data_IF_817450501252
#
_entry.id   IF_817450501252
#
_cell.length_a   1.000
_cell.length_b   1.000
_cell.length_c   1.000
_cell.angle_alpha   90.00
_cell.angle_beta   90.00
_cell.angle_gamma   90.00
#
_symmetry.space_group_name_H-M   'P 1'
#
loop_
_entity.id
_entity.type
_entity.pdbx_description
1 polymer ?
#
# COMPACT_ATOMS: atom_id res chain seq x y z
N UNK A 1 11.95 22.79 -76.93
CA UNK A 1 11.08 21.86 -75.48
C UNK A 1 11.60 22.68 -74.15
N UNK A 2 11.37 23.36 -73.25
CA UNK A 2 11.66 23.93 -71.71
C UNK A 2 11.53 23.04 -70.66
N UNK A 3 12.71 22.73 -70.27
CA UNK A 3 12.50 21.64 -68.70
C UNK A 3 12.30 22.71 -67.56
N UNK A 4 11.02 22.94 -67.21
CA UNK A 4 10.51 23.85 -66.23
C UNK A 4 11.17 22.92 -64.68
N UNK A 5 11.99 23.92 -63.87
CA UNK A 5 12.55 23.20 -62.76
C UNK A 5 11.39 23.51 -61.79
N UNK A 6 10.98 22.45 -61.02
CA UNK A 6 10.19 22.86 -60.35
C UNK A 6 10.96 22.25 -58.22
N UNK A 7 10.40 23.78 -57.71
CA UNK A 7 11.52 23.83 -56.53
C UNK A 7 10.19 23.09 -56.00
N UNK A 8 10.34 22.56 -54.88
CA UNK A 8 9.91 21.24 -53.66
C UNK A 8 10.02 22.87 -52.26
N UNK A 9 8.94 23.31 -51.73
CA UNK A 9 9.27 24.06 -50.93
C UNK A 9 9.66 23.02 -49.59
N UNK A 10 10.56 22.91 -49.01
CA UNK A 10 10.81 22.44 -47.30
C UNK A 10 10.15 22.54 -46.14
N UNK A 11 9.06 21.82 -46.24
CA UNK A 11 8.12 22.50 -44.64
C UNK A 11 9.27 22.09 -43.85
N UNK A 12 9.29 23.25 -42.97
CA UNK A 12 10.48 22.86 -41.48
C UNK A 12 9.17 22.72 -40.67
N UNK A 13 8.62 21.76 -40.11
CA UNK A 13 8.35 21.66 -38.64
C UNK A 13 8.61 21.96 -37.52
N UNK A 14 8.57 23.18 -36.99
CA UNK A 14 9.00 23.52 -35.82
C UNK A 14 8.49 22.24 -34.75
N UNK A 15 9.05 21.34 -33.90
CA UNK A 15 8.49 20.71 -33.28
C UNK A 15 8.67 21.82 -31.55
N UNK A 16 7.84 22.27 -31.23
CA UNK A 16 7.55 23.04 -29.89
C UNK A 16 7.98 22.01 -29.33
N UNK A 17 9.39 22.01 -28.25
CA UNK A 17 9.45 21.20 -27.04
C UNK A 17 8.68 21.65 -25.75
N UNK A 18 7.17 20.98 -25.68
CA UNK A 18 6.23 21.75 -24.17
C UNK A 18 7.57 21.24 -22.63
N UNK A 19 7.25 22.37 -22.26
CA UNK A 19 7.74 22.39 -21.13
C UNK A 19 7.47 21.35 -19.88
N UNK A 20 8.06 20.19 -19.83
CA UNK A 20 7.42 18.75 -18.85
C UNK A 20 6.80 19.96 -17.55
N UNK A 21 5.41 19.74 -17.36
CA UNK A 21 4.86 20.61 -16.18
C UNK A 21 5.18 19.52 -15.13
N UNK A 22 6.42 19.69 -14.49
CA UNK A 22 6.35 18.88 -12.61
C UNK A 22 5.65 19.75 -12.29
N UNK A 23 4.61 19.07 -11.74
CA UNK A 23 3.42 19.64 -10.94
C UNK A 23 3.45 19.46 -9.88
N UNK A 24 4.68 19.45 -9.05
CA UNK A 24 5.24 19.93 -7.73
C UNK A 24 4.30 20.92 -7.03
N UNK A 25 3.03 20.87 -6.63
CA UNK A 25 2.05 21.44 -5.68
C UNK A 25 2.72 21.55 -4.33
N UNK A 26 3.18 22.41 -3.76
CA UNK A 26 4.31 22.57 -2.54
C UNK A 26 2.92 22.36 -1.30
N UNK A 27 3.38 21.65 -0.26
CA UNK A 27 2.80 21.30 0.47
C UNK A 27 2.04 22.29 1.31
N UNK A 28 0.36 22.34 1.99
CA UNK A 28 -0.12 22.95 2.53
C UNK A 28 1.04 23.58 4.16
N UNK A 29 0.98 24.63 4.41
CA UNK A 29 2.26 24.65 5.50
C UNK A 29 0.77 24.26 6.92
N UNK A 30 1.30 24.05 8.10
CA UNK A 30 0.81 23.57 9.15
C UNK A 30 0.51 24.73 10.16
N UNK A 31 -0.91 24.89 10.53
CA UNK A 31 -0.62 26.25 11.78
C UNK A 31 0.00 25.82 13.00
N UNK A 32 -0.21 26.64 13.91
CA UNK A 32 0.89 26.43 15.29
C UNK A 32 -0.13 25.32 15.81
N UNK A 33 -0.73 24.55 15.45
CA UNK A 33 -1.72 23.48 16.21
C UNK A 33 -1.26 22.17 15.58
N UNK A 34 -0.45 22.43 14.73
CA UNK A 34 0.51 21.59 13.78
C UNK A 34 -0.66 20.77 12.74
N UNK A 35 -2.00 21.38 12.81
CA UNK A 35 -3.01 20.69 11.57
C UNK A 35 -2.48 21.42 10.28
N UNK A 36 -2.88 20.91 9.06
CA UNK A 36 -2.53 21.59 7.74
C UNK A 36 -3.58 22.74 7.67
N UNK A 37 -2.93 23.89 7.59
CA UNK A 37 -3.87 25.35 6.75
C UNK A 37 -4.51 25.14 5.75
N UNK A 38 -5.63 24.97 6.35
CA UNK A 38 -6.60 24.88 4.60
C UNK A 38 -7.82 23.59 4.06
N UNK A 39 -6.88 22.55 5.31
CA UNK A 39 -8.12 21.24 5.19
C UNK A 39 -9.43 21.44 6.23
N UNK A 40 -10.57 21.85 5.48
CA UNK A 40 -11.94 22.08 5.93
C UNK A 40 -12.34 20.58 6.79
N UNK A 41 -13.00 20.92 8.15
CA UNK A 41 -14.07 19.67 8.63
C UNK A 41 -14.44 18.64 7.96
N UNK A 42 -14.94 18.64 6.65
CA UNK A 42 -15.31 17.49 5.70
C UNK A 42 -14.35 16.67 5.20
N UNK A 43 -12.71 17.19 5.47
CA UNK A 43 -11.79 15.86 4.95
C UNK A 43 -11.05 15.40 5.87
N UNK A 44 -11.69 15.66 7.30
CA UNK A 44 -10.93 14.88 8.52
C UNK A 44 -11.59 13.36 8.81
N UNK A 45 -12.42 13.23 8.09
CA UNK A 45 -13.54 12.24 7.70
C UNK A 45 -13.47 11.02 6.91
N UNK A 46 -12.90 11.61 5.73
CA UNK A 46 -12.32 10.68 4.94
C UNK A 46 -11.87 9.84 4.74
N UNK A 47 -12.44 8.14 4.90
CA UNK A 47 -12.18 7.52 5.59
C UNK A 47 -12.54 6.48 6.88
N UNK A 48 -13.38 7.28 7.05
CA UNK A 48 -14.66 7.00 8.14
C UNK A 48 -16.48 7.09 7.37
N UNK A 49 -17.69 6.14 7.24
CA UNK A 49 -18.29 6.39 6.36
C UNK A 49 -19.57 5.58 7.05
N UNK A 50 -20.90 6.61 7.82
CA UNK A 50 -22.11 6.01 8.34
C UNK A 50 -22.36 4.73 7.43
N UNK A 51 -22.16 4.77 5.79
CA UNK A 51 -22.65 4.29 4.66
C UNK A 51 -21.69 3.36 4.54
N UNK A 52 -20.78 2.86 4.85
CA UNK A 52 -19.77 2.39 4.77
C UNK A 52 -20.10 0.74 5.78
N UNK A 53 -20.56 -0.22 5.07
CA UNK A 53 -21.12 -1.68 6.11
C UNK A 53 -20.14 -2.55 5.47
N UNK A 54 -19.00 -2.52 5.93
CA UNK A 54 -18.21 -3.81 6.06
C UNK A 54 -18.85 -4.96 6.47
N UNK A 55 -19.10 -6.07 6.18
CA UNK A 55 -20.20 -7.39 6.27
C UNK A 55 -19.40 -8.27 6.49
N UNK A 56 -19.54 -9.10 7.08
CA UNK A 56 -19.24 -11.32 7.15
C UNK A 56 -20.53 -11.58 6.24
N UNK A 57 -20.05 -12.66 5.30
CA UNK A 57 -20.91 -12.87 4.33
C UNK A 57 -20.88 -14.87 4.41
N UNK A 58 -20.09 -14.85 5.82
CA UNK A 58 -20.38 -16.38 6.09
C UNK A 58 -18.97 -17.67 5.44
N UNK A 59 -18.35 -16.49 4.71
CA UNK A 59 -17.12 -17.60 4.02
C UNK A 59 -15.47 -18.02 5.28
N UNK A 60 -14.91 -18.59 5.24
CA UNK A 60 -13.66 -19.06 5.79
C UNK A 60 -12.39 -17.89 5.66
N UNK A 61 -11.79 -17.41 6.38
CA UNK A 61 -10.30 -16.61 6.47
C UNK A 61 -9.63 -17.05 6.32
N UNK A 62 -8.21 -16.98 6.07
CA UNK A 62 -6.86 -17.39 6.33
C UNK A 62 -6.62 -17.66 7.18
N UNK A 63 -6.96 -18.78 8.44
CA UNK A 63 -7.08 -18.87 9.86
C UNK A 63 -5.64 -19.97 10.37
N UNK A 64 -5.01 -20.71 9.25
CA UNK A 64 -3.79 -21.50 9.37
C UNK A 64 -2.43 -20.66 9.03
N UNK A 65 -1.09 -20.93 9.40
CA UNK A 65 -0.21 -20.53 8.66
C UNK A 65 0.03 -19.96 7.80
N UNK A 66 0.37 -18.81 6.93
CA UNK A 66 -0.09 -18.32 5.85
C UNK A 66 1.54 -18.54 5.43
N UNK A 67 1.85 -18.94 4.08
CA UNK A 67 2.92 -18.73 3.24
C UNK A 67 2.96 -18.61 2.19
N UNK A 68 3.70 -17.20 1.74
CA UNK A 68 3.72 -16.54 0.61
C UNK A 68 4.93 -17.45 -0.19
N UNK A 69 4.70 -17.17 -1.73
CA UNK A 69 5.41 -17.96 -2.43
C UNK A 69 5.57 -17.09 -3.66
N UNK A 70 6.77 -16.13 -3.75
CA UNK A 70 6.94 -15.04 -4.78
C UNK A 70 7.41 -15.68 -6.29
N UNK A 71 6.82 -15.38 -7.18
CA UNK A 71 7.34 -15.53 -8.57
C UNK A 71 7.59 -14.23 -9.18
N UNK A 72 9.26 -14.55 -9.04
CA UNK A 72 9.94 -13.40 -9.96
C UNK A 72 9.63 -13.45 -11.37
N UNK A 73 8.52 -13.01 -11.91
CA UNK A 73 8.95 -12.85 -13.40
C UNK A 73 9.53 -11.91 -14.10
N UNK A 74 10.31 -12.23 -15.05
CA UNK A 74 11.04 -11.34 -15.77
C UNK A 74 12.99 -10.50 -14.92
N UNK A 75 13.16 -9.61 -15.50
CA UNK A 75 14.07 -9.11 -14.90
C UNK A 75 14.26 -8.33 -13.52
N UNK A 76 14.51 -8.68 -12.26
CA UNK A 76 14.17 -7.98 -11.60
C UNK A 76 15.65 -8.27 -10.90
N UNK A 77 15.92 -6.83 -10.26
CA UNK A 77 16.92 -6.06 -9.54
C UNK A 77 17.07 -7.28 -8.09
N UNK A 78 18.15 -7.16 -7.75
CA UNK A 78 18.52 -8.02 -6.45
C UNK A 78 18.09 -7.04 -5.14
N UNK A 79 18.24 -5.88 -5.40
CA UNK A 79 17.41 -5.27 -4.22
C UNK A 79 15.96 -5.34 -3.92
N UNK A 80 15.50 -5.02 -5.37
CA UNK A 80 14.00 -4.95 -5.24
C UNK A 80 13.72 -6.44 -4.85
N UNK A 81 14.14 -7.10 -4.77
CA UNK A 81 13.46 -8.69 -4.15
C UNK A 81 14.05 -8.67 -2.92
N UNK A 82 14.83 -8.04 -2.11
CA UNK A 82 15.61 -7.86 -1.21
C UNK A 82 14.17 -7.12 -0.24
N UNK A 83 13.78 -6.00 -1.24
CA UNK A 83 13.26 -4.62 0.01
C UNK A 83 11.51 -6.11 -0.14
N UNK A 84 11.30 -6.64 -1.13
CA UNK A 84 10.18 -7.30 -0.64
C UNK A 84 10.12 -8.56 -0.12
N UNK A 85 11.37 -9.28 0.08
CA UNK A 85 11.64 -10.22 0.69
C UNK A 85 11.33 -9.74 2.32
N UNK A 86 11.98 -8.60 2.83
CA UNK A 86 11.90 -7.67 3.97
C UNK A 86 10.89 -7.04 4.52
N UNK A 87 9.98 -6.87 3.42
CA UNK A 87 8.56 -6.57 4.21
C UNK A 87 7.93 -7.64 4.71
N UNK A 88 7.94 -8.50 3.35
CA UNK A 88 7.14 -9.66 3.90
C UNK A 88 7.29 -10.74 5.09
N UNK A 89 9.15 -10.72 5.22
CA UNK A 89 9.06 -11.04 6.76
C UNK A 89 9.10 -9.91 7.89
N UNK A 90 8.45 -8.86 7.72
CA UNK A 90 8.81 -7.47 8.71
C UNK A 90 6.92 -8.20 9.07
N UNK A 91 6.03 -8.79 8.41
CA UNK A 91 4.55 -9.21 8.57
C UNK A 91 4.04 -10.00 10.06
N UNK A 92 5.02 -11.08 10.10
CA UNK A 92 5.29 -11.79 11.14
C UNK A 92 6.88 -12.35 11.44
N UNK A 93 7.39 -11.27 12.30
CA UNK A 93 8.61 -11.42 12.10
C UNK A 93 9.34 -12.42 13.46
N UNK A 94 10.21 -12.94 12.99
CA UNK A 94 10.81 -14.29 14.02
C UNK A 94 11.46 -13.47 15.22
N UNK A 95 10.90 -13.92 16.40
CA UNK A 95 12.13 -13.58 17.73
C UNK A 95 13.09 -14.68 17.62
N UNK A 96 13.92 -14.11 16.62
CA UNK A 96 15.44 -14.53 16.85
C UNK A 96 16.04 -14.43 18.42
N UNK A 97 16.54 -15.61 18.99
CA UNK A 97 17.08 -15.67 20.06
C UNK A 97 18.04 -14.68 20.47
N UNK A 98 18.70 -14.29 19.43
CA UNK A 98 20.20 -13.19 19.87
C UNK A 98 19.85 -11.78 18.86
N UNK A 99 19.95 -10.69 19.88
CA UNK A 99 20.28 -9.58 19.73
C UNK A 99 20.06 -8.50 18.30
N UNK A 100 19.17 -8.99 17.62
CA UNK A 100 18.67 -8.06 16.81
C UNK A 100 17.36 -7.22 17.34
N UNK A 101 17.49 -6.03 17.96
CA UNK A 101 16.51 -5.18 18.95
C UNK A 101 15.01 -5.59 17.79
N UNK A 102 14.20 -5.51 18.52
CA UNK A 102 12.52 -5.90 18.52
C UNK A 102 12.40 -4.49 17.49
N UNK A 103 11.54 -4.90 16.34
CA UNK A 103 11.23 -3.86 15.48
C UNK A 103 10.46 -3.33 16.02
N UNK A 104 11.23 -1.52 15.86
CA UNK A 104 10.37 -0.55 16.87
C UNK A 104 8.62 -0.43 16.19
N UNK A 105 8.02 0.10 17.02
CA UNK A 105 6.45 0.18 16.68
C UNK A 105 6.69 1.80 16.08
N UNK A 106 6.06 2.51 15.17
CA UNK A 106 4.98 1.64 14.17
C UNK A 106 5.32 0.73 13.40
N UNK A 107 5.35 -1.20 13.52
CA UNK A 107 5.66 -2.01 12.60
C UNK A 107 4.89 -2.33 11.76
N UNK A 108 5.71 -3.14 10.72
CA UNK A 108 4.54 -4.18 9.82
C UNK A 108 3.74 -4.78 10.59
N UNK A 109 4.22 -5.52 11.37
CA UNK A 109 3.65 -6.83 12.36
C UNK A 109 2.76 -5.73 13.08
N UNK A 110 2.31 -4.34 13.37
CA UNK A 110 1.81 -4.15 13.96
C UNK A 110 0.40 -3.70 13.14
N UNK A 111 0.91 -3.22 11.68
CA UNK A 111 0.12 -3.39 10.93
C UNK A 111 -0.81 -4.26 10.79
N UNK A 112 -0.11 -5.54 10.31
CA UNK A 112 -1.21 -7.08 10.77
C UNK A 112 -1.69 -7.00 11.60
N UNK A 113 -1.67 -6.73 12.67
CA UNK A 113 -2.78 -6.95 13.94
C UNK A 113 -3.58 -6.57 13.65
N UNK A 114 -4.28 -5.44 12.59
CA UNK A 114 -5.35 -4.72 12.19
C UNK A 114 -5.79 -5.85 11.38
N UNK A 115 -5.09 -6.72 10.49
CA UNK A 115 -5.52 -7.20 9.19
C UNK A 115 -6.07 -8.60 10.28
N UNK A 116 -5.72 -9.07 11.67
CA UNK A 116 -6.32 -10.25 12.28
C UNK A 116 -7.08 -9.92 13.07
N UNK A 117 -7.86 -8.69 13.03
CA UNK A 117 -9.07 -8.25 13.87
C UNK A 117 -10.44 -9.28 12.65
N UNK A 118 -10.24 -9.47 11.65
CA UNK A 118 -11.29 -10.14 11.15
C UNK A 118 -11.23 -11.99 11.37
N UNK A 119 -12.61 -12.34 11.77
CA UNK A 119 -12.94 -13.48 11.91
C UNK A 119 -14.00 -14.39 11.08
N UNK A 120 -13.94 -15.47 11.24
CA UNK A 120 -14.98 -16.71 10.43
C UNK A 120 -16.01 -16.62 11.38
N UNK A 121 -16.89 -17.62 10.74
CA UNK A 121 -17.75 -18.44 11.82
C UNK A 121 -17.34 -19.43 12.86
N UNK A 122 -15.86 -19.64 12.27
CA UNK A 122 -15.61 -20.54 13.75
C UNK A 122 -15.20 -19.43 14.96
N UNK A 123 -14.86 -18.07 14.75
CA UNK A 123 -14.36 -17.35 15.69
C UNK A 123 -12.46 -17.38 15.58
N UNK A 124 -12.12 -18.01 14.04
CA UNK A 124 -10.58 -18.22 14.12
C UNK A 124 -10.33 -16.60 13.10
N UNK A 125 -9.48 -16.01 13.98
CA UNK A 125 -8.73 -14.85 13.24
C UNK A 125 -8.06 -15.05 12.20
N UNK A 126 -7.68 -14.22 11.23
CA UNK A 126 -6.67 -14.05 10.09
C UNK A 126 -5.68 -14.57 10.99
N UNK A 127 -4.57 -15.53 10.47
CA UNK A 127 -3.50 -16.19 10.79
C UNK A 127 -2.21 -15.20 10.87
N UNK A 128 -1.98 -14.98 12.48
CA UNK A 128 -0.67 -14.42 12.87
C UNK A 128 0.75 -14.21 12.07
N UNK A 129 0.92 -15.83 11.60
CA UNK A 129 2.17 -16.04 10.94
C UNK A 129 2.14 -16.28 9.73
N UNK A 130 2.95 -15.25 9.05
CA UNK A 130 3.15 -15.01 7.23
C UNK A 130 4.49 -15.22 7.50
N UNK A 131 4.94 -16.70 6.46
CA UNK A 131 6.20 -16.89 6.27
C UNK A 131 6.51 -17.07 5.06
N UNK A 132 7.81 -16.31 4.33
CA UNK A 132 8.38 -16.69 3.03
C UNK A 132 8.47 -17.84 2.85
N UNK A 133 7.90 -18.28 2.37
CA UNK A 133 8.40 -19.45 1.16
C UNK A 133 9.13 -19.91 0.44
N UNK A 134 9.36 -20.74 -0.55
CA UNK A 134 10.28 -20.80 -2.17
C UNK A 134 9.69 -19.94 -3.09
N UNK A 135 11.21 -19.42 -3.52
CA UNK A 135 10.96 -18.21 -4.25
C UNK A 135 11.43 -19.24 -6.11
N UNK A 136 9.93 -18.42 -6.95
CA UNK A 136 10.23 -18.82 -8.42
C UNK A 136 11.15 -17.97 -9.18
N UNK A 137 12.04 -18.00 -9.46
CA UNK A 137 12.52 -16.44 -11.06
C UNK A 137 12.56 -17.10 -12.21
N UNK A 138 11.71 -16.51 -12.95
CA UNK A 138 11.80 -16.48 -14.43
C UNK A 138 12.29 -15.57 -15.36
N UNK A 139 13.31 -15.47 -15.25
CA UNK A 139 14.01 -13.98 -15.64
C UNK A 139 13.45 -13.92 -17.27
N UNK A 140 13.43 -14.80 -17.93
CA UNK A 140 13.69 -14.91 -19.62
C UNK A 140 12.20 -14.45 -20.14
N UNK A 141 11.27 -14.77 -19.45
CA UNK A 141 9.27 -14.39 -19.90
C UNK A 141 8.76 -12.94 -19.55
N UNK A 142 10.27 -11.84 -19.47
CA UNK A 142 10.09 -10.51 -19.56
C UNK A 142 9.06 -9.78 -20.81
N UNK A 143 7.82 -9.61 -20.78
CA UNK A 143 7.08 -8.64 -21.78
C UNK A 143 7.46 -7.34 -20.90
N UNK A 144 8.61 -7.13 -21.44
CA UNK A 144 8.51 -5.23 -21.02
C UNK A 144 7.62 -4.05 -20.64
N UNK A 145 9.15 -4.44 -19.07
CA UNK A 145 8.97 -3.18 -18.22
C UNK A 145 9.88 -3.49 -17.43
N UNK A 146 10.33 -2.30 -17.00
CA UNK A 146 11.90 -2.09 -15.66
C UNK A 146 10.69 -1.49 -14.42
N UNK A 147 10.77 -2.40 -13.33
CA UNK A 147 10.01 -1.66 -12.07
C UNK A 147 10.41 -1.06 -11.36
N UNK A 148 10.41 0.30 -11.20
CA UNK A 148 11.02 1.65 -10.63
C UNK A 148 10.86 1.73 -9.71
N UNK A 149 9.34 1.35 -8.84
CA UNK A 149 8.91 2.17 -7.90
C UNK A 149 8.61 1.02 -7.09
N UNK A 150 9.31 0.56 -6.27
CA UNK A 150 9.58 -0.14 -5.01
C UNK A 150 8.20 0.15 -3.76
N UNK A 151 8.25 1.14 -2.96
CA UNK A 151 7.32 1.93 -2.47
C UNK A 151 5.84 1.22 -2.36
N UNK A 152 5.14 1.39 -4.08
CA UNK A 152 4.08 1.51 -4.59
C UNK A 152 3.90 0.07 -4.44
N UNK A 153 4.71 -0.42 -4.66
CA UNK A 153 4.56 -2.43 -5.06
C UNK A 153 4.43 -2.96 -3.73
N UNK A 154 5.17 -2.38 -2.59
CA UNK A 154 5.41 -3.07 -1.49
C UNK A 154 3.56 -2.69 -0.84
N UNK A 155 3.25 -1.81 -1.28
CA UNK A 155 1.69 -1.00 -0.46
C UNK A 155 0.97 -2.01 -1.24
N UNK A 156 0.92 -2.25 -2.33
CA UNK A 156 -0.31 -3.11 -3.03
C UNK A 156 -0.13 -4.49 -2.76
N UNK A 157 1.42 -5.02 -2.37
CA UNK A 157 1.32 -6.69 -2.15
C UNK A 157 0.58 -6.23 -0.71
N UNK A 158 0.94 -5.50 0.23
CA UNK A 158 0.06 -5.49 1.50
C UNK A 158 -1.01 -5.29 1.26
N UNK A 159 -1.78 -4.52 0.48
CA UNK A 159 -2.94 -4.47 -0.02
C UNK A 159 -3.97 -6.01 -0.31
N UNK A 160 -3.15 -6.63 -1.04
CA UNK A 160 -3.63 -7.61 -1.53
C UNK A 160 -3.22 -8.94 -0.61
N UNK A 161 -2.70 -8.89 0.01
CA UNK A 161 -2.28 -9.87 0.94
C UNK A 161 -3.72 -9.53 2.23
N UNK A 162 -3.56 -8.49 2.70
CA UNK A 162 -5.00 -8.33 3.50
C UNK A 162 -6.01 -8.80 3.11
N UNK A 163 -6.58 -8.19 1.65
CA UNK A 163 -8.00 -8.97 1.58
C UNK A 163 -7.72 -10.76 1.39
N UNK A 164 -7.05 -10.91 0.83
CA UNK A 164 -7.01 -12.57 0.37
C UNK A 164 -6.80 -13.17 1.54
N UNK A 165 -6.54 -12.69 2.86
CA UNK A 165 -6.25 -13.34 4.21
C UNK A 165 -7.94 -12.88 4.90
N UNK A 166 -8.43 -11.99 4.48
CA UNK A 166 -9.74 -11.68 5.63
C UNK A 166 -10.65 -12.00 4.45
N UNK A 167 -10.57 -12.39 3.19
CA UNK A 167 -11.53 -12.83 1.99
C UNK A 167 -11.20 -13.79 1.10
N UNK A 168 -10.61 -14.73 1.46
CA UNK A 168 -9.87 -16.13 0.24
C UNK A 168 -10.72 -16.80 -1.14
N UNK A 169 -12.21 -16.38 -0.85
CA UNK A 169 -13.14 -17.22 -1.64
C UNK A 169 -13.51 -16.03 -1.97
N UNK A 170 -14.28 -15.16 -1.83
CA UNK A 170 -14.49 -13.36 -2.18
C UNK A 170 -15.86 -13.93 -1.72
N UNK A 171 -16.10 -14.82 0.12
CA UNK A 171 -17.72 -14.62 0.55
C UNK A 171 -17.38 -14.53 1.98
N UNK A 172 -16.77 -14.15 2.40
CA UNK A 172 -15.82 -13.08 4.29
C UNK A 172 -16.36 -12.18 4.10
N UNK A 173 -15.12 -11.26 3.98
CA UNK A 173 -15.17 -9.90 4.51
C UNK A 173 -15.70 -8.85 3.65
N UNK A 174 -16.66 -8.05 3.13
CA UNK A 174 -16.68 -7.08 2.37
C UNK A 174 -17.93 -6.27 1.86
N UNK A 175 -17.87 -5.00 1.66
CA UNK A 175 -18.80 -4.08 1.63
C UNK A 175 -19.91 -3.98 0.88
N UNK A 176 -20.90 -3.97 1.44
CA UNK A 176 -22.10 -4.15 0.22
C UNK A 176 -22.80 -5.41 -0.23
N UNK A 177 -23.83 -5.82 -0.71
CA UNK A 177 -24.66 -6.95 -1.07
C UNK A 177 -24.20 -7.93 -2.22
N UNK A 178 -23.66 -7.43 -3.13
CA UNK A 178 -22.92 -8.09 -4.44
C UNK A 178 -21.38 -8.65 -4.60
N UNK A 179 -21.26 -9.59 -4.45
CA UNK A 179 -19.77 -10.34 -4.28
C UNK A 179 -19.07 -10.85 -5.86
N UNK A 180 -20.00 -9.90 -6.98
CA UNK A 180 -19.23 -9.36 -8.49
C UNK A 180 -18.37 -8.73 -8.23
N UNK A 181 -17.93 -7.85 -6.83
CA UNK A 181 -17.22 -6.50 -7.22
C UNK A 181 -17.26 -6.42 -5.47
N UNK A 182 -16.72 -6.95 -4.65
CA UNK A 182 -16.83 -6.74 -3.29
C UNK A 182 -15.74 -5.51 -3.01
N UNK A 183 -16.06 -4.08 -2.30
CA UNK A 183 -15.19 -3.33 -2.07
C UNK A 183 -14.80 -4.00 -0.45
N UNK A 184 -13.22 -4.22 -0.43
CA UNK A 184 -12.62 -5.10 0.65
C UNK A 184 -12.01 -4.36 1.64
N UNK A 185 -11.46 -4.78 2.81
CA UNK A 185 -10.73 -4.16 3.62
C UNK A 185 -9.50 -3.17 2.84
N UNK A 186 -9.04 -3.50 2.70
CA UNK A 186 -8.31 -2.18 2.19
C UNK A 186 -8.48 -1.39 0.90
N UNK A 187 -9.52 -1.68 0.23
CA UNK A 187 -9.95 -0.72 -1.08
C UNK A 187 -10.77 0.43 -0.11
N UNK A 188 -11.27 0.28 1.07
CA UNK A 188 -11.91 1.24 1.52
C UNK A 188 -11.15 2.26 2.36
N UNK A 189 -9.90 1.94 2.30
CA UNK A 189 -8.76 2.82 2.54
C UNK A 189 -7.96 3.01 1.88
N UNK A 190 -8.50 3.28 0.58
CA UNK A 190 -7.38 3.35 -0.64
C UNK A 190 -6.92 5.25 -0.72
N UNK A 191 -5.57 5.26 -0.61
CA UNK A 191 -5.10 6.74 -0.49
C UNK A 191 -4.62 6.96 1.09
N UNK A 192 -5.09 6.42 1.80
CA UNK A 192 -4.98 6.51 3.70
C UNK A 192 -3.55 6.05 4.17
N UNK A 193 -2.94 6.76 3.96
CA UNK A 193 -1.73 5.92 5.12
C UNK A 193 -0.85 6.60 6.16
N UNK A 194 -2.04 7.62 6.71
CA UNK A 194 -1.68 8.37 8.02
C UNK A 194 -2.78 9.11 8.65
N UNK A 195 -2.77 9.36 9.93
CA UNK A 195 -3.62 10.29 10.74
C UNK A 195 -4.34 11.91 9.68
N UNK A 196 -5.64 11.46 9.98
CA UNK A 196 -5.95 13.20 8.71
C UNK A 196 -6.26 12.29 7.47
N UNK A 197 -5.44 11.33 6.79
CA UNK A 197 -5.27 10.72 5.19
C UNK A 197 -6.87 10.42 5.01
N UNK A 198 -6.97 11.07 3.67
CA UNK A 198 -8.50 11.17 2.78
C UNK A 198 -8.05 12.12 1.59
N UNK A 199 -8.54 12.01 0.69
CA UNK A 199 -8.98 12.33 -0.19
C UNK A 199 -7.29 12.22 -1.18
N UNK A 200 -6.88 13.78 -1.75
CA UNK A 200 -5.41 13.98 -1.97
C UNK A 200 -4.37 14.08 -1.01
N UNK A 201 -4.82 14.10 0.17
CA UNK A 201 -3.99 13.78 1.36
C UNK A 201 -3.61 12.59 1.54
N UNK A 202 -2.20 12.43 1.63
CA UNK A 202 -1.55 10.98 2.15
C UNK A 202 -1.65 10.84 3.87
N UNK A 203 -1.78 11.89 4.34
CA UNK A 203 -2.16 12.18 5.98
C UNK A 203 -0.74 12.28 7.24
N UNK A 204 -0.85 11.91 8.12
CA UNK A 204 0.68 12.18 8.58
C UNK A 204 1.71 11.28 8.99
N UNK A 205 2.22 10.88 8.01
CA UNK A 205 3.93 10.21 8.13
C UNK A 205 4.92 10.59 9.09
N UNK A 206 5.41 9.83 9.17
CA UNK A 206 7.04 9.97 9.53
C UNK A 206 8.00 9.85 8.72
N UNK A 207 9.41 10.88 8.97
CA UNK A 207 10.44 11.61 8.32
C UNK A 207 11.34 10.55 8.40
N UNK A 208 12.28 10.19 7.09
CA UNK A 208 13.27 9.50 7.48
C UNK A 208 14.93 10.91 7.54
N UNK A 209 15.00 10.91 9.01
CA UNK A 209 16.19 12.44 9.53
C UNK A 209 17.13 12.39 8.19
N UNK A 210 17.82 11.27 7.68
CA UNK A 210 18.95 10.94 6.60
C UNK A 210 18.66 11.08 5.21
N UNK A 211 17.40 10.91 4.49
CA UNK A 211 17.16 10.74 3.26
C UNK A 211 15.76 11.99 3.21
N UNK A 212 15.27 12.04 4.18
CA UNK A 212 14.06 13.01 4.01
C UNK A 212 12.79 11.91 3.71
N UNK A 213 13.25 10.97 3.64
CA UNK A 213 11.38 9.79 2.75
C UNK A 213 10.78 9.74 3.90
N UNK A 214 9.29 9.76 2.93
CA UNK A 214 8.29 9.49 4.15
C UNK A 214 7.74 7.80 4.34
N UNK A 215 7.54 7.96 5.49
CA UNK A 215 7.29 6.13 5.79
C UNK A 215 6.08 6.31 6.97
N UNK A 216 5.46 5.13 7.51
CA UNK A 216 4.68 5.07 8.25
C UNK A 216 4.66 3.76 9.21
N UNK A 217 5.55 2.99 9.06
CA UNK A 217 5.97 1.29 9.39
C UNK A 217 7.36 1.06 9.04
N UNK A 218 7.92 0.61 10.18
CA UNK A 218 9.54 -0.08 10.50
C UNK A 218 9.11 -1.46 10.36
N UNK A 219 9.85 -1.90 9.13
CA UNK A 219 10.38 -3.61 9.57
C UNK A 219 11.64 -4.00 9.43
N UNK A 220 12.05 -5.14 9.57
CA UNK A 220 12.95 -6.10 9.42
C UNK A 220 14.30 -5.63 9.43
N UNK A 221 15.28 -5.87 9.56
CA UNK A 221 16.80 -5.04 9.43
C UNK A 221 16.77 -3.44 8.91
N UNK A 222 16.28 -2.67 10.04
CA UNK A 222 16.15 -1.31 9.51
C UNK A 222 15.45 -1.00 8.52
N UNK A 223 14.01 -1.64 7.99
CA UNK A 223 13.85 -1.24 6.62
C UNK A 223 12.64 -0.19 7.20
N UNK A 224 12.36 0.63 6.25
CA UNK A 224 11.04 1.45 6.51
C UNK A 224 10.18 1.48 5.53
N UNK A 225 9.17 1.55 5.17
CA UNK A 225 7.95 1.10 4.45
C UNK A 225 6.96 2.03 4.20
N UNK A 226 6.22 2.45 3.26
CA UNK A 226 4.98 3.32 3.39
C UNK A 226 3.75 2.24 3.03
N UNK A 227 2.82 2.36 3.59
CA UNK A 227 1.76 1.11 3.12
C UNK A 227 0.74 1.81 4.00
N UNK A 228 -0.33 1.80 2.71
CA UNK A 228 -1.74 1.76 3.00
C UNK A 228 -2.04 1.36 4.46
N UNK A 229 -3.08 2.13 5.07
CA UNK A 229 -4.11 1.60 6.31
C UNK A 229 -5.13 0.66 6.07
N UNK A 230 -5.58 -0.19 6.58
CA UNK A 230 -6.64 -1.27 6.75
C UNK A 230 -7.67 -0.45 7.17
N UNK A 231 -8.99 -1.17 7.06
CA UNK A 231 -10.31 -0.96 7.53
C UNK A 231 -10.74 -1.53 8.95
N UNK A 232 -10.20 -0.55 10.46
CA UNK A 232 -10.72 -1.20 11.18
C UNK A 232 -12.31 -1.76 11.60
N UNK A 233 -12.57 -2.91 11.42
CA UNK A 233 -14.07 -3.06 11.98
C UNK A 233 -15.08 -2.87 13.11
N UNK A 234 -13.41 -2.57 14.21
CA UNK A 234 -14.30 -2.13 15.85
C UNK A 234 -14.19 -0.76 15.54
N UNK A 235 -13.36 0.06 15.24
CA UNK A 235 -13.49 1.31 14.93
C UNK A 235 -14.27 2.14 13.53
N UNK A 236 -14.93 1.56 12.86
CA UNK A 236 -15.59 1.45 11.43
C UNK A 236 -14.74 2.58 11.03
N UNK A 237 -13.17 2.62 10.88
CA UNK A 237 -12.46 3.92 10.25
C UNK A 237 -11.27 3.04 9.60
N UNK A 238 -10.38 3.56 8.91
CA UNK A 238 -9.37 3.18 8.26
C UNK A 238 -8.44 3.48 9.26
N UNK A 239 -7.44 2.52 9.84
CA UNK A 239 -6.53 2.84 10.74
C UNK A 239 -5.06 1.97 10.72
N UNK A 240 -3.82 2.30 11.20
CA UNK A 240 -2.94 1.84 11.19
C UNK A 240 -2.01 2.34 12.63
N UNK A 241 -0.93 1.41 12.44
CA UNK A 241 -0.27 1.42 14.16
C UNK A 241 -0.31 2.84 14.75
N UNK A 242 -0.25 3.56 14.07
CA UNK A 242 0.36 5.37 14.42
C UNK A 242 -0.92 6.53 14.18
N UNK A 243 -2.11 6.20 14.29
CA UNK A 243 -3.33 6.47 14.26
C UNK A 243 -3.69 7.67 15.39
N UNK A 244 -3.81 9.09 15.62
CA UNK A 244 -4.02 9.44 16.38
C UNK A 244 -5.45 10.01 16.65
N UNK A 245 -6.44 9.64 15.58
CA UNK A 245 -7.22 10.10 15.25
C UNK A 245 -8.97 9.60 15.72
N UNK A 246 -8.48 8.55 16.53
CA UNK A 246 -9.21 7.97 16.91
C UNK A 246 -9.07 6.44 18.28
N UNK A 247 -8.24 7.56 19.13
CA UNK A 247 -7.88 6.76 20.80
C UNK A 247 -9.16 6.88 21.45
#
# INVERSE_FOLDING_TARGET
MPHRGGLLPLLLVALAAAPLAVAWRPWPPRDASGALAGLGASKKFEGSSDFVKLEYHMGPVLAADITVHPIWYGAWPAEQKRTIRAFLRSLSPQSSGEKEGAVPSPSVADWWRTVRLYTDQTTANVSAVVALGQEKCDARMSRGASLTRMDGMVSVIAHELAEMASNPLANAWYAGGDPSFPTEIADLCEGIYGTGGGGAYTGQLLTDGRSGAAYNLNGVGGRRFLVQWVWDPYRSYCSGPNALDHQ
#
